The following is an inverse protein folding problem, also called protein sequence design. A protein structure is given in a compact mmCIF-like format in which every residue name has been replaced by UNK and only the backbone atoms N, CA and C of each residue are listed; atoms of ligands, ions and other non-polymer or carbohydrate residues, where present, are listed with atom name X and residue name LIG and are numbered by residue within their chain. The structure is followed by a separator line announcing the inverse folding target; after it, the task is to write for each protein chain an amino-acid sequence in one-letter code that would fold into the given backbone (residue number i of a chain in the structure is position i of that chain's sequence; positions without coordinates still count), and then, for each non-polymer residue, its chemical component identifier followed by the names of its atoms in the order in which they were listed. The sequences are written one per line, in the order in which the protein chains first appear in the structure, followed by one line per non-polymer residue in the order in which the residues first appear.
data_IF_068804002728
#
_entry.id   IF_068804002728
#
_cell.length_a   1.000
_cell.length_b   1.000
_cell.length_c   1.000
_cell.angle_alpha   90.00
_cell.angle_beta   90.00
_cell.angle_gamma   90.00
#
_symmetry.space_group_name_H-M   'P 1'
#
loop_
_entity.id
_entity.type
_entity.pdbx_description
1 polymer ?
#
# COMPACT_ATOMS: atom_id res chain seq x y z
N UNK A 1 -7.45 -4.00 6.64
CA UNK A 1 -8.94 -3.96 7.17
C UNK A 1 -9.62 -5.31 7.63
N UNK A 2 -9.65 -4.47 8.97
CA UNK A 2 -10.14 -5.47 10.11
C UNK A 2 -11.28 -5.41 10.11
N UNK A 3 -11.88 -6.95 9.62
CA UNK A 3 -13.65 -7.40 9.46
C UNK A 3 -14.01 -7.83 10.67
N UNK A 4 -14.60 -7.31 11.37
CA UNK A 4 -15.24 -6.70 12.49
C UNK A 4 -16.48 -7.57 12.27
N UNK A 5 -16.71 -9.23 12.67
CA UNK A 5 -17.68 -10.04 12.65
C UNK A 5 -18.74 -9.65 14.01
N UNK A 6 -20.01 -9.10 13.97
CA UNK A 6 -20.96 -8.48 15.02
C UNK A 6 -21.41 -9.48 16.20
N UNK A 7 -21.69 -11.18 15.53
CA UNK A 7 -22.33 -11.90 15.91
C UNK A 7 -21.45 -12.92 17.09
N UNK A 8 -20.12 -12.63 17.35
CA UNK A 8 -19.03 -13.22 18.21
C UNK A 8 -19.25 -12.19 19.54
N UNK A 9 -19.74 -12.74 20.77
CA UNK A 9 -18.87 -12.26 21.76
C UNK A 9 -17.29 -12.23 22.06
N UNK A 10 -17.07 -11.21 21.50
CA UNK A 10 -15.87 -10.77 21.72
C UNK A 10 -15.22 -10.51 23.35
N UNK A 11 -14.41 -12.12 23.74
CA UNK A 11 -13.62 -11.56 24.43
C UNK A 11 -12.51 -10.52 23.66
N UNK A 12 -12.44 -9.49 24.27
CA UNK A 12 -12.07 -7.72 24.06
C UNK A 12 -10.72 -7.95 23.57
N UNK A 13 -9.93 -8.63 23.66
CA UNK A 13 -8.39 -8.44 24.51
C UNK A 13 -7.63 -9.26 23.37
N UNK A 14 -8.06 -10.13 22.36
CA UNK A 14 -6.97 -10.55 21.76
C UNK A 14 -6.57 -10.29 20.10
N UNK A 15 -7.40 -9.76 19.48
CA UNK A 15 -7.58 -9.37 18.13
C UNK A 15 -7.04 -8.30 17.90
N UNK A 16 -6.33 -7.26 19.04
CA UNK A 16 -5.98 -5.91 18.48
C UNK A 16 -4.94 -5.83 19.53
N UNK A 17 -3.82 -6.84 19.80
CA UNK A 17 -2.40 -6.71 19.52
C UNK A 17 -2.11 -5.79 18.70
N UNK A 18 -1.11 -4.55 18.98
CA UNK A 18 -0.72 -4.26 17.79
C UNK A 18 0.77 -5.55 17.33
N UNK A 19 0.63 -5.74 16.44
CA UNK A 19 2.65 -6.01 16.16
C UNK A 19 2.98 -5.17 15.83
N UNK A 20 3.88 -5.15 16.65
CA UNK A 20 5.29 -4.85 16.93
C UNK A 20 5.84 -3.63 15.83
N UNK A 21 5.54 -3.55 14.94
CA UNK A 21 6.44 -3.23 13.48
C UNK A 21 5.49 -2.00 12.84
N UNK A 22 4.09 -1.88 13.04
CA UNK A 22 3.40 -0.80 12.56
C UNK A 22 2.88 -0.30 13.38
N UNK A 23 2.79 0.69 14.62
CA UNK A 23 2.30 1.17 15.51
C UNK A 23 1.31 2.71 14.93
N UNK A 24 0.37 2.34 13.70
CA UNK A 24 -0.48 2.87 13.01
C UNK A 24 -2.23 3.01 13.44
N UNK A 25 -1.99 1.82 14.45
CA UNK A 25 -3.33 1.56 15.04
C UNK A 25 -3.53 2.08 15.98
N UNK A 26 -5.01 2.37 16.80
CA UNK A 26 -5.16 3.06 17.64
C UNK A 26 -6.40 2.29 18.29
N UNK A 27 -6.24 2.34 19.75
CA UNK A 27 -7.99 1.61 20.22
C UNK A 27 -8.90 2.79 20.27
N UNK A 28 -9.80 1.96 19.79
CA UNK A 28 -11.38 2.84 20.52
C UNK A 28 -12.04 2.05 21.45
N UNK A 29 -12.13 2.61 22.35
CA UNK A 29 -13.10 2.13 23.58
C UNK A 29 -14.98 1.69 22.70
N UNK A 30 -15.37 0.67 22.54
CA UNK A 30 -16.59 -0.04 21.50
C UNK A 30 -17.85 0.70 22.28
N UNK A 31 -18.03 1.80 21.80
CA UNK A 31 -19.92 2.06 22.22
C UNK A 31 -20.69 1.27 21.06
N UNK A 32 -22.11 1.17 21.66
CA UNK A 32 -23.31 0.49 20.31
C UNK A 32 -23.12 1.38 19.23
N UNK A 33 -23.07 2.87 19.62
CA UNK A 33 -23.27 3.83 17.97
C UNK A 33 -22.24 3.48 17.17
N UNK A 34 -20.76 3.66 18.06
CA UNK A 34 -19.86 3.60 17.04
C UNK A 34 -19.35 2.04 15.80
N UNK A 35 -20.31 0.85 16.69
CA UNK A 35 -20.59 0.20 15.67
C UNK A 35 -21.52 0.52 14.52
N UNK A 36 -22.55 0.95 14.90
CA UNK A 36 -23.59 1.29 14.10
C UNK A 36 -23.35 2.22 12.89
N UNK A 37 -22.37 3.57 13.35
CA UNK A 37 -21.81 3.76 12.63
C UNK A 37 -20.91 3.74 11.17
N UNK A 38 -20.17 2.60 12.08
CA UNK A 38 -19.44 1.85 11.48
C UNK A 38 -19.76 0.90 10.32
N UNK A 39 -21.14 0.27 9.94
CA UNK A 39 -21.80 -0.52 9.20
C UNK A 39 -22.50 0.84 8.44
N UNK A 40 -23.11 1.84 8.73
CA UNK A 40 -23.08 3.11 7.81
C UNK A 40 -22.38 3.33 6.47
N UNK A 41 -21.11 3.65 7.35
CA UNK A 41 -19.89 3.67 6.82
C UNK A 41 -19.51 2.51 5.48
N UNK A 42 -19.65 1.67 6.05
CA UNK A 42 -19.36 0.27 4.76
C UNK A 42 -20.43 0.66 3.73
N UNK A 43 -21.31 0.95 4.26
CA UNK A 43 -22.49 0.77 2.85
C UNK A 43 -22.72 2.09 2.34
N UNK A 44 -22.32 3.34 2.60
CA UNK A 44 -22.28 4.32 1.38
C UNK A 44 -21.24 4.28 0.73
N UNK A 45 -21.02 4.77 -0.58
CA UNK A 45 -20.17 5.29 -1.42
C UNK A 45 -20.04 6.12 -1.85
N UNK A 46 -20.53 7.07 -0.94
CA UNK A 46 -21.25 8.82 -1.98
C UNK A 46 -20.58 9.67 -0.96
N UNK A 47 -20.38 11.41 -1.57
CA UNK A 47 -19.76 12.41 -0.66
C UNK A 47 -20.41 12.64 0.59
N UNK A 48 -21.28 12.25 0.76
CA UNK A 48 -22.06 11.99 2.70
C UNK A 48 -21.04 11.42 3.49
N UNK A 49 -20.22 10.46 2.90
CA UNK A 49 -19.26 9.72 3.78
C UNK A 49 -18.46 10.62 4.73
N UNK A 50 -18.23 11.84 4.07
CA UNK A 50 -17.29 12.95 5.02
C UNK A 50 -17.86 13.17 5.85
N UNK A 51 -19.18 13.43 5.87
CA UNK A 51 -20.14 14.02 7.44
C UNK A 51 -20.10 12.36 8.65
N UNK A 52 -20.07 11.86 7.83
CA UNK A 52 -20.22 10.35 8.90
C UNK A 52 -19.22 9.86 9.15
N UNK A 53 -18.01 10.01 8.72
CA UNK A 53 -17.04 9.82 8.86
C UNK A 53 -16.30 10.86 10.13
N UNK A 54 -16.06 12.48 9.94
CA UNK A 54 -15.91 13.03 10.92
C UNK A 54 -16.70 13.24 12.04
N UNK A 55 -18.35 12.79 12.00
CA UNK A 55 -19.19 12.67 13.25
C UNK A 55 -18.52 11.25 13.74
N UNK A 56 -18.13 10.29 12.94
CA UNK A 56 -17.61 9.04 14.14
C UNK A 56 -16.09 9.28 14.63
N UNK A 57 -15.24 10.35 13.96
CA UNK A 57 -14.16 10.42 14.51
C UNK A 57 -14.44 11.69 15.34
N UNK A 58 -15.69 12.38 15.46
CA UNK A 58 -16.29 13.38 17.12
C UNK A 58 -16.31 12.69 18.11
N UNK A 59 -16.93 11.54 18.05
CA UNK A 59 -17.57 10.28 18.80
C UNK A 59 -16.34 9.68 19.29
N UNK A 60 -15.20 9.60 18.97
CA UNK A 60 -14.13 8.55 19.31
C UNK A 60 -13.40 9.52 20.45
N UNK A 61 -13.57 8.82 21.66
CA UNK A 61 -13.32 9.75 22.82
C UNK A 61 -11.75 9.87 22.87
N UNK A 62 -10.70 9.04 21.82
CA UNK A 62 -9.39 9.52 21.86
C UNK A 62 -9.32 10.42 21.07
N UNK A 63 -9.93 11.32 21.03
CA UNK A 63 -9.38 12.22 19.44
C UNK A 63 -7.96 12.84 19.14
N UNK A 64 -6.99 13.22 20.20
CA UNK A 64 -5.60 13.03 19.95
C UNK A 64 -5.19 12.01 19.75
N UNK A 65 -5.31 10.94 19.96
CA UNK A 65 -4.31 9.33 19.23
C UNK A 65 -4.66 9.42 17.97
N UNK A 66 -6.11 9.38 17.72
CA UNK A 66 -6.77 9.45 16.16
C UNK A 66 -5.79 10.36 15.49
N UNK A 67 -6.18 11.66 15.75
CA UNK A 67 -5.31 12.92 15.14
C UNK A 67 -3.91 12.54 14.72
N UNK A 68 -3.36 12.18 16.15
CA UNK A 68 -1.48 11.95 15.79
C UNK A 68 -1.44 10.93 14.68
N UNK A 69 -2.46 9.86 14.76
CA UNK A 69 -2.41 8.31 13.99
C UNK A 69 -2.74 8.84 12.39
N UNK A 70 -3.61 9.75 12.50
CA UNK A 70 -4.16 10.66 11.05
C UNK A 70 -2.79 11.56 10.61
N UNK A 71 -2.11 12.73 11.62
CA UNK A 71 -1.13 13.45 11.05
C UNK A 71 0.06 12.37 10.46
N UNK A 72 0.47 11.61 11.44
CA UNK A 72 1.44 10.59 11.35
C UNK A 72 1.17 9.95 10.10
N UNK A 73 0.40 9.47 9.82
CA UNK A 73 -0.16 8.81 8.26
C UNK A 73 -0.07 9.93 7.49
N UNK A 74 -0.56 10.86 7.49
CA UNK A 74 -0.21 12.35 5.87
C UNK A 74 1.01 12.49 6.13
N UNK A 75 1.77 12.26 6.13
CA UNK A 75 3.18 12.39 6.40
C UNK A 75 4.04 11.51 5.30
N UNK A 76 3.77 11.31 4.25
CA UNK A 76 4.92 10.75 3.55
C UNK A 76 5.83 10.07 3.93
N UNK A 77 5.98 8.72 3.96
CA UNK A 77 7.29 8.13 4.50
C UNK A 77 8.48 8.72 3.27
N UNK A 78 9.68 8.36 3.14
CA UNK A 78 10.48 8.69 2.85
C UNK A 78 10.77 7.47 1.60
N UNK A 79 10.49 6.49 1.69
CA UNK A 79 10.30 5.29 0.75
C UNK A 79 9.06 5.74 -0.32
N UNK A 80 7.79 6.22 0.21
CA UNK A 80 6.55 7.03 -0.30
C UNK A 80 7.14 8.16 -1.32
N UNK A 81 8.31 8.99 -0.92
CA UNK A 81 8.72 9.72 -1.35
C UNK A 81 9.58 9.16 -3.03
N UNK A 82 10.52 8.22 -3.07
CA UNK A 82 10.95 7.46 -3.64
C UNK A 82 10.21 6.82 -4.76
N UNK A 83 9.12 6.28 -4.03
CA UNK A 83 7.97 5.77 -5.15
C UNK A 83 7.41 6.87 -6.27
N UNK A 84 7.18 8.01 -5.83
CA UNK A 84 6.56 9.02 -6.42
C UNK A 84 7.68 9.14 -7.47
N UNK A 85 8.85 9.63 -6.79
CA UNK A 85 10.25 9.50 -7.83
C UNK A 85 10.19 8.47 -8.85
N UNK A 86 9.79 7.16 -9.14
CA UNK A 86 10.23 6.71 -9.79
C UNK A 86 9.26 6.37 -10.78
N UNK A 87 8.01 6.52 -10.03
CA UNK A 87 6.72 6.11 -11.01
C UNK A 87 6.06 7.66 -11.68
N UNK A 88 7.13 8.80 -11.69
CA UNK A 88 7.31 9.85 -12.76
C UNK A 88 8.08 9.48 -13.86
N UNK A 89 8.71 8.37 -13.86
CA UNK A 89 9.34 7.60 -15.47
C UNK A 89 9.60 6.20 -14.51
N UNK A 90 8.29 5.08 -14.88
CA UNK A 90 8.64 3.91 -14.72
C UNK A 90 9.70 3.13 -15.22
N UNK A 91 9.76 3.86 -16.79
CA UNK A 91 10.41 3.14 -17.86
C UNK A 91 12.04 3.25 -17.38
N UNK A 92 12.30 4.33 -16.44
CA UNK A 92 14.16 4.59 -16.72
C UNK A 92 14.40 3.46 -15.85
N UNK A 93 15.56 3.67 -15.92
CA UNK A 93 17.12 2.64 -14.80
C UNK A 93 17.18 3.63 -14.33
N UNK A 94 16.06 3.70 -12.61
CA UNK A 94 16.73 4.52 -11.91
C UNK A 94 18.34 3.92 -10.98
N UNK A 95 19.18 4.91 -11.02
CA UNK A 95 19.77 4.83 -9.71
C UNK A 95 19.36 5.01 -8.42
N UNK A 96 20.24 4.71 -7.29
CA UNK A 96 20.15 5.77 -6.28
C UNK A 96 20.64 6.97 -5.91
N UNK A 97 21.41 7.10 -6.83
CA UNK A 97 22.41 8.36 -7.02
C UNK A 97 21.53 9.61 -7.65
N UNK A 98 20.40 8.64 -8.42
CA UNK A 98 19.60 9.38 -9.53
C UNK A 98 18.51 10.42 -8.21
N UNK A 99 18.47 8.95 -7.47
CA UNK A 99 17.15 9.84 -6.26
C UNK A 99 17.31 10.32 -5.44
N UNK A 100 18.58 10.11 -5.04
CA UNK A 100 19.12 11.08 -4.02
C UNK A 100 20.28 12.49 -4.35
N UNK A 101 20.48 12.80 -5.72
CA UNK A 101 20.04 13.82 -6.40
C UNK A 101 18.96 14.50 -6.32
N UNK A 102 17.67 14.16 -6.89
CA UNK A 102 16.18 14.62 -7.03
C UNK A 102 15.83 14.96 -5.22
N UNK A 103 16.64 14.36 -4.49
CA UNK A 103 16.20 15.05 -3.28
C UNK A 103 17.07 15.61 -1.98
N UNK A 104 18.13 16.41 -3.34
CA UNK A 104 18.84 17.10 -2.83
C UNK A 104 19.85 16.04 -1.69
N UNK A 105 19.72 14.91 -1.06
CA UNK A 105 20.49 14.18 -0.68
C UNK A 105 22.00 13.39 -1.01
N UNK A 106 22.89 12.72 0.01
CA UNK A 106 23.72 12.25 -0.36
C UNK A 106 23.36 10.45 -0.55
N UNK A 107 23.63 9.75 -1.30
CA UNK A 107 23.31 8.25 -1.19
C UNK A 107 23.39 7.51 -0.11
N UNK A 108 24.33 8.10 0.84
CA UNK A 108 24.63 7.42 1.96
C UNK A 108 23.15 7.71 2.80
N UNK A 109 23.18 8.97 2.67
CA UNK A 109 22.02 9.62 3.44
C UNK A 109 20.72 8.88 3.18
N UNK A 110 20.17 8.58 1.96
CA UNK A 110 19.15 8.17 1.17
C UNK A 110 19.42 6.42 2.05
N UNK A 111 20.20 5.41 2.18
CA UNK A 111 20.27 4.15 2.52
C UNK A 111 20.20 4.11 3.61
N UNK A 112 20.33 4.97 4.82
CA UNK A 112 20.30 5.45 6.24
C UNK A 112 18.57 5.02 6.32
N UNK A 113 18.38 6.34 6.16
CA UNK A 113 16.72 6.65 5.81
C UNK A 113 15.71 5.18 5.60
N UNK A 114 16.50 4.56 4.20
CA UNK A 114 15.50 3.70 3.64
C UNK A 114 15.73 2.06 4.64
N UNK A 115 16.99 1.90 5.67
CA UNK A 115 17.20 1.10 6.59
C UNK A 115 16.24 1.35 7.79
N UNK A 116 16.19 2.65 8.11
CA UNK A 116 15.36 3.15 9.37
C UNK A 116 13.56 2.43 8.96
N UNK A 117 13.49 2.39 7.75
CA UNK A 117 12.49 1.80 7.17
C UNK A 117 12.58 0.53 7.21
N UNK A 118 13.50 -0.26 7.24
CA UNK A 118 13.49 -1.54 7.06
C UNK A 118 13.37 -2.21 5.37
N UNK A 119 13.81 -0.80 4.54
CA UNK A 119 13.83 -0.89 2.99
C UNK A 119 14.84 -0.87 2.42
N UNK A 120 15.04 -1.21 0.95
CA UNK A 120 16.03 -0.93 -0.01
C UNK A 120 15.13 -0.38 -1.26
N UNK A 121 16.41 0.38 -1.97
CA UNK A 121 16.17 1.08 -3.07
C UNK A 121 15.78 0.04 -4.09
N UNK A 122 16.36 -1.20 -4.43
CA UNK A 122 15.92 -2.18 -5.08
C UNK A 122 14.64 -2.77 -4.75
N UNK A 123 14.10 -3.29 -3.41
CA UNK A 123 12.97 -3.61 -3.29
C UNK A 123 11.56 -2.66 -3.76
N UNK A 124 11.80 -1.17 -3.30
CA UNK A 124 11.26 -0.22 -3.75
C UNK A 124 10.79 -0.70 -5.18
N UNK A 125 11.58 -0.37 -5.79
CA UNK A 125 11.93 -0.40 -7.09
C UNK A 125 11.41 -1.15 -7.87
N UNK A 126 11.47 -2.54 -7.32
CA UNK A 126 10.81 -3.49 -8.24
C UNK A 126 9.42 -3.91 -7.08
N UNK A 127 9.05 -3.63 -6.43
CA UNK A 127 7.54 -3.04 -6.04
C UNK A 127 6.83 -2.26 -6.79
N UNK A 128 7.03 -1.08 -6.92
CA UNK A 128 6.90 -0.51 -7.72
C UNK A 128 6.68 -0.56 -9.29
N UNK A 129 7.92 -1.44 -9.90
CA UNK A 129 7.33 -2.10 -11.33
C UNK A 129 6.17 -3.07 -11.01
N UNK A 130 6.41 -3.73 -10.29
CA UNK A 130 5.44 -5.05 -10.10
C UNK A 130 3.88 -4.88 -10.08
N UNK A 131 4.02 -3.79 -9.36
CA UNK A 131 2.43 -3.13 -9.31
C UNK A 131 1.80 -2.61 -9.91
N UNK A 132 2.72 -2.07 -11.06
CA UNK A 132 2.51 -1.34 -12.37
C UNK A 132 2.02 -2.40 -13.30
N UNK A 133 2.76 -3.41 -13.53
CA UNK A 133 2.29 -4.76 -14.55
C UNK A 133 1.72 -5.16 -13.98
N UNK A 134 0.70 -5.16 -12.76
CA UNK A 134 -0.32 -6.09 -12.64
C UNK A 134 -1.19 -4.95 -13.40
N UNK A 135 -1.35 -3.68 -13.23
CA UNK A 135 -2.20 -2.78 -13.72
C UNK A 135 -2.14 -2.73 -15.33
N UNK A 136 -0.52 -2.71 -16.10
CA UNK A 136 -0.78 -3.42 -16.97
C UNK A 136 -1.41 -4.54 -17.72
N UNK A 137 -1.46 -5.55 -17.09
CA UNK A 137 -2.08 -6.95 -17.40
C UNK A 137 -3.26 -6.92 -17.27
N UNK A 138 -3.94 -6.30 -16.14
CA UNK A 138 -5.29 -6.42 -15.15
C UNK A 138 -6.05 -5.46 -16.53
N UNK A 139 -5.89 -4.56 -16.42
CA UNK A 139 -6.54 -2.90 -16.82
C UNK A 139 -6.49 -2.68 -18.15
N UNK A 140 -5.40 -3.11 -18.71
CA UNK A 140 -4.96 -2.47 -20.12
C UNK A 140 -4.29 -3.28 -21.09
N UNK A 141 -4.69 -5.04 -20.53
CA UNK A 141 -4.64 -6.05 -21.60
C UNK A 141 -3.36 -6.40 -22.13
N UNK A 142 -2.23 -5.44 -21.76
CA UNK A 142 -1.20 -5.75 -22.40
C UNK A 142 -0.49 -6.73 -22.31
N UNK A 143 0.48 -7.41 -23.84
CA UNK A 143 1.40 -8.87 -23.76
C UNK A 143 2.38 -8.17 -22.91
N UNK A 144 2.82 -9.66 -22.55
CA UNK A 144 4.49 -9.37 -21.68
C UNK A 144 5.44 -8.45 -22.22
N UNK A 145 6.02 -8.64 -23.53
CA UNK A 145 6.55 -7.94 -24.22
C UNK A 145 6.62 -6.58 -24.28
N UNK A 146 5.76 -6.21 -24.43
CA UNK A 146 5.38 -4.63 -24.41
C UNK A 146 5.43 -4.33 -22.58
N UNK A 147 5.05 -4.78 -21.66
CA UNK A 147 5.24 -4.84 -20.14
C UNK A 147 6.36 -4.76 -20.20
N UNK A 148 7.23 -5.83 -20.00
CA UNK A 148 8.48 -5.37 -20.44
C UNK A 148 9.35 -3.88 -20.75
N UNK A 149 8.86 -3.77 -21.78
CA UNK A 149 9.39 -2.34 -22.57
C UNK A 149 8.98 -0.95 -21.64
N UNK A 150 7.85 -1.21 -21.50
CA UNK A 150 6.86 -0.13 -20.54
C UNK A 150 7.33 0.20 -19.46
N UNK A 151 8.33 -0.94 -18.89
CA UNK A 151 8.80 -0.73 -17.34
C UNK A 151 10.32 -0.94 -17.41
N UNK A 152 11.01 -0.86 -18.50
CA UNK A 152 12.43 -0.50 -18.87
C UNK A 152 12.69 -1.93 -18.13
N UNK A 153 12.46 -3.03 -18.53
CA UNK A 153 12.88 -4.14 -18.04
C UNK A 153 13.42 -4.84 -19.34
N UNK A 154 14.32 -5.56 -19.32
CA UNK A 154 15.41 -5.99 -20.77
C UNK A 154 14.94 -6.86 -20.98
N UNK A 155 14.54 -7.80 -20.79
CA UNK A 155 13.38 -8.55 -21.83
C UNK A 155 11.80 -9.55 -21.12
N UNK A 156 11.29 -9.72 -22.03
CA UNK A 156 10.18 -10.17 -21.68
C UNK A 156 10.41 -11.67 -20.61
N UNK A 157 11.32 -12.48 -20.65
CA UNK A 157 11.91 -13.22 -20.17
C UNK A 157 12.43 -12.82 -18.64
N UNK A 158 12.86 -11.95 -18.40
CA UNK A 158 13.45 -11.81 -17.33
C UNK A 158 12.66 -11.29 -16.77
N UNK A 159 11.32 -9.96 -17.02
CA UNK A 159 10.39 -9.67 -16.73
C UNK A 159 9.19 -10.53 -16.05
N UNK A 160 9.39 -11.99 -16.74
CA UNK A 160 8.21 -13.12 -16.18
C UNK A 160 9.18 -13.36 -14.80
N UNK A 161 10.59 -13.90 -14.88
CA UNK A 161 11.09 -14.62 -13.62
C UNK A 161 10.76 -13.37 -12.42
N UNK A 162 10.84 -12.28 -12.35
CA UNK A 162 10.62 -11.15 -11.71
C UNK A 162 9.60 -11.43 -10.78
N UNK A 163 8.59 -11.82 -11.92
CA UNK A 163 6.76 -11.39 -11.59
C UNK A 163 6.72 -12.29 -10.72
N UNK A 164 7.03 -13.96 -11.14
CA UNK A 164 7.10 -15.20 -10.71
C UNK A 164 7.65 -15.23 -9.46
N UNK A 165 9.13 -14.74 -9.32
CA UNK A 165 10.03 -14.07 -7.80
C UNK A 165 8.98 -13.38 -6.66
N UNK A 166 8.46 -12.31 -7.60
CA UNK A 166 7.77 -11.46 -6.35
C UNK A 166 5.93 -12.00 -6.09
N UNK A 167 4.85 -12.36 -7.04
CA UNK A 167 3.69 -12.84 -6.78
C UNK A 167 3.89 -14.51 -6.49
N UNK A 168 5.13 -15.36 -6.74
CA UNK A 168 4.49 -16.58 -6.92
C UNK A 168 3.91 -17.21 -8.16
N UNK A 169 3.51 -16.49 -8.62
CA UNK A 169 3.43 -16.90 -9.88
C UNK A 169 3.44 -16.46 -11.25
N UNK A 170 3.20 -16.73 -12.10
CA UNK A 170 3.49 -16.41 -13.73
C UNK A 170 2.45 -15.60 -13.76
N UNK A 171 3.13 -14.45 -15.15
CA UNK A 171 1.75 -13.48 -15.49
C UNK A 171 0.43 -14.58 -16.17
N UNK A 172 1.19 -15.36 -17.22
CA UNK A 172 0.35 -16.24 -17.72
C UNK A 172 -0.89 -17.02 -16.53
N UNK A 173 0.22 -17.41 -15.77
CA UNK A 173 -0.59 -17.97 -14.43
C UNK A 173 -1.75 -17.20 -13.38
N UNK A 174 -1.31 -15.70 -13.68
CA UNK A 174 -2.54 -15.28 -13.37
C UNK A 174 -3.50 -14.89 -14.09
N UNK A 175 -3.20 -14.62 -15.49
CA UNK A 175 -4.70 -14.17 -16.44
C UNK A 175 -5.35 -15.52 -16.20
N UNK A 176 -4.82 -17.34 -16.48
CA UNK A 176 -5.68 -18.39 -16.58
C UNK A 176 -6.51 -17.96 -15.21
N UNK A 177 -5.84 -17.97 -13.71
CA UNK A 177 -6.67 -18.02 -12.47
C UNK A 177 -7.87 -16.78 -12.80
N UNK A 178 -7.53 -15.90 -12.98
CA UNK A 178 -9.22 -14.86 -12.99
C UNK A 178 -10.05 -15.05 -14.13
N UNK A 179 -9.72 -15.67 -15.63
CA UNK A 179 -10.75 -16.25 -16.11
C UNK A 179 -11.70 -17.72 -15.75
N UNK A 180 -10.90 -18.70 -14.93
CA UNK A 180 -11.46 -20.06 -14.36
C UNK A 180 -12.81 -19.63 -13.16
N UNK A 181 -12.12 -18.38 -12.75
CA UNK A 181 -13.47 -17.85 -11.49
C UNK A 181 -14.44 -17.00 -11.58
N UNK A 182 -14.47 -16.91 -12.98
CA UNK A 182 -15.54 -15.87 -13.70
C UNK A 182 -16.94 -16.79 -14.27
#
# INVERSE_FOLDING_TARGET
MAIINPDKNFEKNELLKPRKENNNFFRIKEKHTDIQLFELLKKSSDEGDVYILAYFFCLCGNRREITASLLKNSFKTFSEQIKDIINGDISKKWRLSDVAEKLNLSDIAVRKKLEAESLSFNKIMQNVKMSAAIYYLLFEQHHVNKIADMLGIASASYFIRLFKEHYGITPKQLLIGLRDNV
#
